data_IF_823091602630
#
_entry.id   IF_823091602630
#
_cell.length_a   1.000
_cell.length_b   1.000
_cell.length_c   1.000
_cell.angle_alpha   90.00
_cell.angle_beta   90.00
_cell.angle_gamma   90.00
#
_symmetry.space_group_name_H-M   'P 1'
#
loop_
_entity.id
_entity.type
_entity.pdbx_description
1 polymer ?
#
# COMPACT_ATOMS: atom_id res chain seq x y z
N UNK A 1 2.81 3.17 17.47
CA UNK A 1 1.57 2.94 16.33
C UNK A 1 0.21 3.50 16.57
N UNK A 2 -0.38 2.98 17.57
CA UNK A 2 -1.96 3.27 18.01
C UNK A 2 -1.48 4.55 18.95
N UNK A 3 -0.58 5.04 19.44
CA UNK A 3 -1.14 5.84 20.65
C UNK A 3 -0.64 7.12 19.59
N UNK A 4 0.00 6.83 18.15
CA UNK A 4 0.66 7.85 17.44
C UNK A 4 -0.32 8.32 16.61
N UNK A 5 -0.88 7.06 16.38
CA UNK A 5 -2.53 7.18 15.09
C UNK A 5 -3.32 8.25 15.82
N UNK A 6 -3.76 7.81 17.56
CA UNK A 6 -4.41 8.42 17.77
C UNK A 6 -4.28 9.74 18.30
N UNK A 7 -2.85 10.29 18.14
CA UNK A 7 -2.81 11.96 18.11
C UNK A 7 -2.94 12.89 16.57
N UNK A 8 -3.50 11.69 15.32
CA UNK A 8 -3.47 11.97 14.13
C UNK A 8 -1.89 12.38 13.32
N UNK A 9 -1.10 11.79 13.91
CA UNK A 9 0.38 11.74 13.51
C UNK A 9 0.10 10.61 12.29
N UNK A 10 0.64 10.40 11.50
CA UNK A 10 1.23 9.48 10.28
C UNK A 10 2.34 8.72 11.11
N UNK A 11 2.05 7.24 10.76
CA UNK A 11 3.63 6.31 11.22
C UNK A 11 3.46 5.36 9.26
N UNK A 12 4.65 5.46 9.16
CA UNK A 12 5.49 4.44 7.83
C UNK A 12 5.97 3.33 8.45
N UNK A 13 5.35 1.92 8.25
CA UNK A 13 5.54 0.67 8.32
C UNK A 13 7.04 0.72 7.09
N UNK A 14 8.65 0.78 7.32
CA UNK A 14 9.27 0.19 6.50
C UNK A 14 9.87 -1.49 6.94
N UNK A 15 9.55 -2.35 5.55
CA UNK A 15 9.54 -3.58 6.20
C UNK A 15 9.79 -4.25 4.97
N UNK A 16 10.03 -5.40 5.16
CA UNK A 16 10.69 -6.54 4.41
C UNK A 16 9.44 -6.62 3.48
N UNK A 17 9.14 -7.48 1.83
CA UNK A 17 7.83 -7.91 1.45
C UNK A 17 8.33 -9.71 1.41
N UNK A 18 7.39 -10.35 1.59
CA UNK A 18 7.79 -11.80 1.37
C UNK A 18 6.18 -12.75 0.47
N UNK A 19 5.86 -12.03 0.70
CA UNK A 19 4.51 -12.66 -0.66
C UNK A 19 3.73 -11.56 -0.76
N UNK A 20 2.60 -12.22 -1.69
CA UNK A 20 1.40 -11.09 -2.11
C UNK A 20 0.45 -11.29 -0.67
N UNK A 21 0.63 -12.51 -0.08
CA UNK A 21 -0.63 -12.55 1.27
C UNK A 21 -0.47 -11.44 2.16
N UNK A 22 0.92 -10.63 1.97
CA UNK A 22 1.62 -9.76 3.44
C UNK A 22 0.42 -9.29 3.70
N UNK A 23 -0.55 -8.49 3.29
CA UNK A 23 -1.44 -7.49 3.37
C UNK A 23 -2.71 -8.80 3.73
N UNK A 24 -3.00 -9.57 3.60
CA UNK A 24 -3.89 -10.68 4.52
C UNK A 24 -3.61 -11.24 5.43
N UNK A 25 -2.22 -11.25 5.90
CA UNK A 25 -1.73 -11.92 7.61
C UNK A 25 -1.80 -10.40 8.40
N UNK A 26 -0.98 -9.18 7.90
CA UNK A 26 -0.81 -8.54 8.93
C UNK A 26 -2.29 -8.16 10.03
N UNK A 27 -3.45 -7.63 9.29
CA UNK A 27 -4.61 -7.80 10.25
C UNK A 27 -5.06 -9.18 11.06
N UNK A 28 -4.95 -10.39 10.40
CA UNK A 28 -4.90 -11.78 11.06
C UNK A 28 -4.21 -11.61 12.47
N UNK A 29 -2.72 -11.40 12.04
CA UNK A 29 -1.81 -11.52 13.04
C UNK A 29 -1.94 -10.67 14.16
N UNK A 30 -2.14 -9.26 13.56
CA UNK A 30 -2.68 -7.87 14.61
C UNK A 30 -4.13 -7.86 15.48
N UNK A 31 -5.16 -8.68 15.10
CA UNK A 31 -6.58 -8.58 15.42
C UNK A 31 -6.62 -8.80 16.97
N UNK A 32 -5.81 -9.94 17.39
CA UNK A 32 -6.30 -10.51 19.01
C UNK A 32 -5.61 -8.82 19.99
N UNK A 33 -4.53 -8.23 19.31
CA UNK A 33 -3.42 -7.63 20.61
C UNK A 33 -4.00 -6.25 20.04
N UNK A 34 -4.01 -5.90 18.95
CA UNK A 34 -4.51 -4.58 18.33
C UNK A 34 -5.76 -4.65 17.37
N UNK A 35 -6.94 -5.08 18.05
CA UNK A 35 -8.44 -5.53 17.13
C UNK A 35 -8.79 -3.96 15.93
N UNK A 36 -8.74 -3.69 14.85
CA UNK A 36 -9.20 -3.16 14.42
C UNK A 36 -7.93 -2.29 13.26
N UNK A 37 -6.42 -2.61 14.31
CA UNK A 37 -5.21 -1.48 13.52
C UNK A 37 -5.17 -2.65 12.19
N UNK A 38 -4.87 -3.81 11.73
CA UNK A 38 -4.75 -4.06 10.62
C UNK A 38 -5.48 -3.56 9.52
N UNK A 39 -7.03 -3.30 10.21
CA UNK A 39 -7.99 -2.90 8.67
C UNK A 39 -7.23 -1.48 8.03
N UNK A 40 -7.12 -0.35 9.42
CA UNK A 40 -6.22 0.53 8.71
C UNK A 40 -5.19 0.86 7.95
N UNK A 41 -4.53 -0.38 7.96
CA UNK A 41 -3.35 -0.56 7.14
C UNK A 41 -3.54 -0.04 5.54
N UNK A 42 -3.15 0.94 5.22
CA UNK A 42 -2.81 1.29 3.68
C UNK A 42 -1.84 0.87 3.03
N UNK A 43 -1.47 -0.23 2.17
CA UNK A 43 -0.39 -1.01 1.57
C UNK A 43 0.29 -0.25 0.14
N UNK A 44 1.26 0.12 0.39
CA UNK A 44 1.74 1.08 -1.04
C UNK A 44 2.71 -0.82 -1.90
N UNK A 45 1.74 -0.72 -3.07
CA UNK A 45 1.24 -2.38 -3.65
C UNK A 45 2.07 -2.36 -5.12
N UNK A 46 2.50 -2.83 -6.01
CA UNK A 46 2.99 -2.87 -7.34
C UNK A 46 1.29 -3.17 -8.41
N UNK A 47 1.89 -3.22 -9.70
CA UNK A 47 0.68 -3.51 -10.27
C UNK A 47 0.24 -4.83 -10.51
N UNK A 48 1.27 -5.57 -10.08
CA UNK A 48 0.70 -7.67 -10.12
C UNK A 48 -0.70 -7.66 -9.21
N UNK A 49 -0.18 -7.13 -8.06
CA UNK A 49 -1.66 -7.49 -7.26
C UNK A 49 -3.22 -7.48 -7.67
N UNK A 50 -3.22 -5.70 -8.80
CA UNK A 50 -3.92 -5.56 -9.24
C UNK A 50 -4.60 -5.99 -10.30
N UNK A 51 -3.65 -6.37 -11.24
CA UNK A 51 -3.75 -6.97 -12.84
C UNK A 51 -3.98 -8.53 -12.87
N UNK A 52 -3.42 -9.26 -11.75
CA UNK A 52 -3.18 -11.15 -11.81
C UNK A 52 -4.62 -11.40 -11.19
N UNK A 53 -5.56 -11.83 -12.06
CA UNK A 53 -7.09 -12.60 -11.65
C UNK A 53 -6.83 -12.73 -10.91
N UNK A 54 -5.97 -14.04 -10.45
CA UNK A 54 -5.69 -14.87 -8.75
C UNK A 54 -5.65 -13.95 -7.67
N UNK A 55 -5.07 -12.74 -7.91
CA UNK A 55 -4.35 -12.02 -6.31
C UNK A 55 -5.56 -10.94 -6.80
N UNK A 56 -6.10 -10.08 -7.82
CA UNK A 56 -6.70 -8.82 -7.62
C UNK A 56 -8.38 -8.95 -6.39
N UNK A 57 -8.92 -10.29 -5.98
CA UNK A 57 -9.66 -10.31 -4.93
C UNK A 57 -9.19 -10.06 -3.88
N UNK A 58 -8.19 -10.60 -3.27
CA UNK A 58 -7.45 -10.01 -2.50
C UNK A 58 -7.65 -8.61 -1.87
N UNK A 59 -6.82 -8.35 -3.27
CA UNK A 59 -6.83 -6.95 -3.25
C UNK A 59 -7.49 -5.95 -2.88
N UNK A 60 -8.92 -6.22 -3.78
CA UNK A 60 -9.76 -5.68 -3.50
C UNK A 60 -10.30 -5.35 -1.74
N UNK A 61 -10.16 -5.78 -1.50
CA UNK A 61 -10.37 -5.74 0.15
C UNK A 61 -9.55 -4.92 0.91
N UNK A 62 -8.35 -4.77 0.66
CA UNK A 62 -7.03 -3.59 1.25
C UNK A 62 -7.08 -1.94 0.78
N UNK A 63 -6.85 -1.34 1.83
CA UNK A 63 -6.57 0.21 1.35
C UNK A 63 -4.99 -0.27 0.40
N UNK A 64 -5.03 -0.14 -1.00
CA UNK A 64 -3.77 0.20 -1.83
C UNK A 64 -3.42 1.52 -2.17
N UNK A 65 -2.17 1.69 -2.15
CA UNK A 65 -1.37 3.05 -3.03
C UNK A 65 -1.09 2.86 -4.09
N UNK A 66 -1.34 2.31 -5.08
CA UNK A 66 -0.81 1.79 -6.48
C UNK A 66 0.26 2.25 -7.40
N UNK A 67 1.82 1.36 -7.16
CA UNK A 67 2.58 2.41 -7.68
C UNK A 67 3.28 1.28 -8.73
N UNK A 68 3.89 1.68 -9.86
CA UNK A 68 4.61 0.53 -10.78
C UNK A 68 5.87 0.60 -10.33
N UNK A 69 6.64 -0.59 -10.07
CA UNK A 69 8.04 -0.81 -9.44
C UNK A 69 8.82 0.00 -10.67
N UNK A 70 10.04 -0.06 -10.17
CA UNK A 70 11.69 0.67 -10.30
C UNK A 70 11.57 -0.57 -11.19
N UNK A 71 12.15 -1.45 -10.85
CA UNK A 71 12.14 -3.13 -11.50
C UNK A 71 11.40 -3.40 -12.95
N UNK A 72 10.00 -2.95 -12.81
CA UNK A 72 9.25 -3.52 -14.02
C UNK A 72 8.93 -2.01 -15.03
N UNK A 73 8.79 -1.11 -14.68
CA UNK A 73 8.95 0.32 -15.45
C UNK A 73 9.10 0.67 -17.20
N UNK A 74 10.66 -0.23 -16.87
CA UNK A 74 11.29 -0.29 -18.18
C UNK A 74 11.11 -1.65 -18.78
N UNK A 75 10.54 -2.60 -18.50
CA UNK A 75 10.61 -4.01 -19.31
C UNK A 75 9.13 -3.85 -20.40
N UNK A 76 8.42 -2.38 -20.71
CA UNK A 76 8.06 -1.90 -21.96
C UNK A 76 7.99 -0.79 -22.25
N UNK A 77 8.92 -0.15 -22.93
CA UNK A 77 9.15 1.12 -23.12
C UNK A 77 8.23 2.09 -23.42
N UNK A 78 7.01 0.91 -24.15
CA UNK A 78 5.60 1.51 -25.06
C UNK A 78 4.42 2.01 -23.70
N UNK A 79 4.62 1.29 -22.67
CA UNK A 79 3.95 2.25 -21.76
C UNK A 79 4.31 2.67 -20.58
N UNK A 80 5.34 2.71 -20.67
CA UNK A 80 6.81 3.58 -19.75
C UNK A 80 5.96 5.28 -19.24
N UNK A 81 5.74 5.69 -20.00
CA UNK A 81 5.13 7.19 -19.86
C UNK A 81 3.96 7.16 -19.36
N UNK A 82 3.33 6.29 -19.68
CA UNK A 82 1.73 6.27 -19.09
C UNK A 82 1.94 5.89 -17.16
N UNK A 83 2.87 4.48 -17.29
CA UNK A 83 3.54 4.37 -15.75
C UNK A 83 3.83 5.07 -15.29
N UNK A 84 4.73 6.14 -15.72
CA UNK A 84 5.18 6.97 -14.87
C UNK A 84 3.99 8.55 -14.53
N UNK A 85 3.25 8.40 -15.56
CA UNK A 85 1.89 9.53 -14.94
C UNK A 85 1.06 9.06 -13.81
N UNK A 86 1.16 7.27 -13.69
CA UNK A 86 0.65 6.96 -12.94
C UNK A 86 0.91 7.02 -11.21
N UNK A 87 2.02 6.99 -11.18
CA UNK A 87 3.18 6.90 -10.40
C UNK A 87 2.82 8.23 -9.93
N UNK A 88 3.04 9.30 -10.42
CA UNK A 88 3.15 10.64 -10.19
C UNK A 88 1.56 11.17 -9.51
N UNK A 89 0.58 10.79 -10.07
CA UNK A 89 -0.85 10.82 -9.63
C UNK A 89 -0.59 10.08 -8.23
N UNK A 90 -0.36 8.83 -7.83
CA UNK A 90 -0.69 7.94 -6.65
C UNK A 90 0.27 8.94 -5.34
N UNK A 91 1.47 9.34 -5.81
CA UNK A 91 1.92 10.25 -4.72
C UNK A 91 1.55 11.05 -4.93
N UNK A 92 0.98 12.16 -5.86
CA UNK A 92 -0.21 13.13 -5.37
C UNK A 92 -1.22 13.17 -4.22
N UNK A 93 -2.01 12.21 -4.38
CA UNK A 93 -2.94 11.42 -3.89
C UNK A 93 -2.25 11.07 -2.29
N UNK A 94 -1.01 10.25 -2.02
CA UNK A 94 -0.20 10.23 -0.98
C UNK A 94 -0.22 11.61 0.03
N UNK A 95 0.61 12.15 -1.03
CA UNK A 95 1.03 13.81 -0.20
C UNK A 95 0.08 14.37 0.47
N UNK A 96 -1.78 14.21 -0.20
CA UNK A 96 -3.02 14.74 0.01
C UNK A 96 -3.33 14.22 1.46
N UNK A 97 -3.21 12.50 1.42
CA UNK A 97 -3.55 11.75 2.67
C UNK A 97 -2.71 11.65 3.68
N UNK A 98 -1.19 11.91 3.93
CA UNK A 98 -0.31 12.58 4.61
C UNK A 98 -0.58 13.98 5.39
N UNK A 99 -0.53 14.98 4.33
CA UNK A 99 -1.01 16.04 4.69
C UNK A 99 -2.11 16.29 5.93
N UNK A 100 -3.35 14.81 5.51
CA UNK A 100 -4.70 14.85 6.48
C UNK A 100 -4.51 14.32 7.94
N UNK A 101 -3.09 13.97 7.85
CA UNK A 101 -2.41 13.37 8.88
C UNK A 101 -3.74 11.78 9.10
N UNK A 102 -2.90 10.69 10.58
CA UNK A 102 -3.71 9.47 10.51
C UNK A 102 -3.46 8.16 9.70
N UNK A 103 -2.51 8.54 9.42
CA UNK A 103 -2.17 7.91 7.98
C UNK A 103 -1.28 6.13 8.64
N UNK A 104 -1.87 5.34 8.50
CA UNK A 104 -0.85 4.37 9.03
C UNK A 104 0.05 3.50 7.43
N UNK A 105 1.10 3.36 7.13
CA UNK A 105 1.12 2.78 5.51
C UNK A 105 2.45 1.91 5.97
N UNK A 106 2.16 0.85 4.48
CA UNK A 106 3.16 -0.27 4.85
C UNK A 106 4.22 -0.23 3.34
N UNK A 107 5.13 -0.36 3.56
CA UNK A 107 5.85 -0.33 2.43
C UNK A 107 7.01 -1.16 2.13
N UNK A 108 7.28 -2.01 1.27
CA UNK A 108 8.72 -2.78 1.18
C UNK A 108 9.35 -2.36 0.10
#
# INVERSE_FOLDING_TARGET
IKADLDKGENVILLTNHQSEGDAAFIPLLTENSHPGLGEQVTYIAGDRVVSDKLCKPFSMGRNLLCVHSKKHIMDDPSTRSEKMRDNVRTLKEMEALLRKGGMLIWIA
#
